data_IF_078843998307
#
_entry.id   IF_078843998307
#
_cell.length_a   1.000
_cell.length_b   1.000
_cell.length_c   1.000
_cell.angle_alpha   90.00
_cell.angle_beta   90.00
_cell.angle_gamma   90.00
#
_symmetry.space_group_name_H-M   'P 1'
#
loop_
_entity.id
_entity.type
_entity.pdbx_description
1 polymer ?
#
# COMPACT_ATOMS: atom_id res chain seq x y z
N UNK A 1 27.92 -8.48 13.99
CA UNK A 1 27.12 -7.88 14.90
C UNK A 1 27.37 -6.50 13.63
N UNK A 2 26.09 -5.99 12.89
CA UNK A 2 26.28 -5.01 12.45
C UNK A 2 25.98 -3.47 13.67
N UNK A 3 26.95 -2.91 13.27
CA UNK A 3 27.05 -1.24 13.63
C UNK A 3 26.73 -0.46 12.56
N UNK A 4 25.08 0.79 12.89
CA UNK A 4 25.08 1.30 12.25
C UNK A 4 24.81 2.80 13.36
N UNK A 5 25.33 4.35 12.62
CA UNK A 5 25.48 4.82 13.34
C UNK A 5 24.88 6.07 12.87
N UNK A 6 23.51 6.23 13.51
CA UNK A 6 22.73 7.77 12.87
C UNK A 6 23.16 9.07 13.44
N UNK A 7 23.51 9.92 12.72
CA UNK A 7 24.11 11.31 13.28
C UNK A 7 22.56 11.97 13.09
N UNK A 8 22.29 12.92 14.14
CA UNK A 8 21.13 13.78 14.49
C UNK A 8 21.58 15.19 14.59
N UNK A 9 21.33 15.68 13.26
CA UNK A 9 22.02 17.47 12.73
C UNK A 9 20.56 18.26 13.78
N UNK A 10 20.81 18.22 14.67
CA UNK A 10 19.75 19.15 15.48
C UNK A 10 20.20 20.67 15.72
N UNK A 11 21.11 21.25 15.60
CA UNK A 11 21.33 22.45 15.61
C UNK A 11 19.49 23.45 15.29
N UNK A 12 18.34 23.16 14.57
CA UNK A 12 17.10 23.46 13.83
C UNK A 12 15.92 22.84 14.50
N UNK A 13 15.73 21.84 15.09
CA UNK A 13 14.75 21.20 15.92
C UNK A 13 14.27 21.28 17.34
N UNK A 14 13.04 22.31 17.34
CA UNK A 14 12.89 22.70 18.52
C UNK A 14 11.88 21.40 19.07
N UNK A 15 11.95 20.28 18.56
CA UNK A 15 11.39 18.92 18.54
C UNK A 15 11.41 17.54 18.82
N UNK A 16 10.73 16.70 19.11
CA UNK A 16 11.10 15.22 19.00
C UNK A 16 11.16 15.12 17.13
N UNK A 17 12.59 14.19 16.75
CA UNK A 17 13.11 13.82 16.23
C UNK A 17 12.35 11.93 15.52
N UNK A 18 11.33 11.78 14.78
CA UNK A 18 11.06 10.50 14.54
C UNK A 18 11.38 9.54 13.78
N UNK A 19 12.03 8.51 13.74
CA UNK A 19 12.66 7.78 12.72
C UNK A 19 12.01 6.05 12.46
N UNK A 20 11.93 5.39 11.47
CA UNK A 20 11.42 4.28 11.52
C UNK A 20 12.41 3.57 10.95
N UNK A 21 12.88 2.22 11.98
CA UNK A 21 14.26 1.54 11.92
C UNK A 21 13.75 0.29 11.02
N UNK A 22 14.15 0.03 9.61
CA UNK A 22 13.49 -1.25 9.25
C UNK A 22 14.97 -2.24 9.33
N UNK A 23 14.73 -3.68 9.69
CA UNK A 23 15.55 -4.23 9.57
C UNK A 23 15.38 -5.37 8.47
N UNK A 24 16.36 -5.20 7.09
CA UNK A 24 15.99 -5.82 6.12
C UNK A 24 17.27 -6.99 5.34
N UNK A 25 16.85 -7.88 4.87
CA UNK A 25 18.24 -8.78 3.90
C UNK A 25 17.96 -8.59 2.71
N UNK A 26 18.83 -8.48 2.48
CA UNK A 26 19.64 -8.15 0.79
C UNK A 26 18.67 -9.17 0.37
N UNK A 27 18.84 -10.87 0.26
CA UNK A 27 18.16 -11.58 -0.30
C UNK A 27 17.56 -12.53 0.83
N UNK A 28 16.47 -12.77 0.46
CA UNK A 28 15.44 -13.50 1.76
C UNK A 28 15.02 -15.07 1.48
N UNK A 29 16.51 -15.98 1.67
CA UNK A 29 16.79 -16.98 0.99
C UNK A 29 16.59 -17.88 2.39
N UNK A 30 16.74 -17.20 3.50
CA UNK A 30 16.84 -18.05 4.79
C UNK A 30 15.97 -16.54 6.05
N UNK A 31 15.20 -17.48 6.50
CA UNK A 31 15.14 -16.66 7.87
C UNK A 31 15.99 -16.25 8.78
N UNK A 32 15.49 -15.35 9.43
CA UNK A 32 17.15 -14.79 10.12
C UNK A 32 16.22 -14.43 11.83
N UNK A 33 16.96 -14.83 13.02
CA UNK A 33 16.53 -14.57 13.79
C UNK A 33 17.65 -13.14 14.15
N UNK A 34 17.20 -11.75 15.10
CA UNK A 34 17.89 -10.97 15.51
C UNK A 34 17.68 -10.25 16.95
N UNK A 35 18.55 -9.29 17.46
CA UNK A 35 18.04 -8.80 18.46
C UNK A 35 18.63 -7.72 17.99
N UNK A 36 17.46 -5.90 18.42
CA UNK A 36 18.33 -4.89 17.94
C UNK A 36 18.24 -4.45 19.51
N UNK A 37 19.59 -3.56 19.51
CA UNK A 37 19.95 -2.76 20.60
C UNK A 37 20.36 -1.73 20.05
N UNK A 38 19.37 -0.52 20.70
CA UNK A 38 20.14 1.06 20.53
C UNK A 38 20.64 1.61 21.09
N UNK A 39 21.17 2.44 21.60
CA UNK A 39 22.42 3.71 22.17
C UNK A 39 21.95 4.86 21.42
N UNK A 40 21.68 5.91 22.45
CA UNK A 40 21.43 7.30 22.16
C UNK A 40 22.07 7.81 23.31
N UNK A 41 22.78 9.34 23.22
CA UNK A 41 23.54 9.89 23.93
C UNK A 41 22.27 11.00 23.94
N UNK A 42 20.89 11.05 24.06
CA UNK A 42 19.56 11.79 24.18
C UNK A 42 18.67 10.66 24.85
N UNK A 43 17.85 11.34 25.45
CA UNK A 43 16.57 10.72 25.82
C UNK A 43 15.43 10.20 24.38
N UNK A 44 15.40 8.83 24.41
CA UNK A 44 14.67 8.41 23.40
C UNK A 44 13.97 7.42 23.63
N UNK A 45 12.77 6.77 22.86
CA UNK A 45 11.90 5.78 22.62
C UNK A 45 11.75 4.82 21.61
N UNK A 46 12.24 3.76 22.05
CA UNK A 46 12.04 2.27 20.60
C UNK A 46 10.31 1.72 21.10
N UNK A 47 10.00 1.90 20.20
CA UNK A 47 8.26 1.05 19.99
C UNK A 47 8.38 0.23 18.49
N UNK A 48 7.84 -1.02 18.56
CA UNK A 48 7.18 -1.30 17.53
C UNK A 48 6.40 -0.34 17.15
N UNK A 49 6.22 -0.85 15.54
CA UNK A 49 5.41 0.30 14.71
C UNK A 49 4.22 -0.27 15.01
N UNK A 50 3.19 0.74 15.46
CA UNK A 50 1.66 0.24 15.34
C UNK A 50 1.40 -0.61 14.15
N UNK A 51 0.27 -1.29 14.67
CA UNK A 51 -0.18 -2.48 14.08
C UNK A 51 -1.75 -1.89 13.51
N UNK A 52 -1.73 -0.60 12.36
CA UNK A 52 -3.04 0.07 12.23
C UNK A 52 -3.93 -0.74 12.02
N UNK A 53 -3.52 -2.30 11.18
CA UNK A 53 -4.43 -3.34 10.65
C UNK A 53 -5.33 -3.93 11.30
N UNK A 54 -6.38 -4.62 11.68
CA UNK A 54 -6.79 -5.60 12.32
C UNK A 54 -6.49 -6.71 11.37
N UNK A 55 -6.17 -7.97 11.83
CA UNK A 55 -5.95 -9.18 10.62
C UNK A 55 -7.41 -9.72 10.14
N UNK A 56 -8.44 -9.26 11.30
CA UNK A 56 -9.92 -10.00 10.70
C UNK A 56 -9.77 -9.43 9.65
N UNK A 57 -9.73 -8.12 8.87
CA UNK A 57 -10.24 -7.62 7.76
C UNK A 57 -9.45 -7.34 6.81
N UNK A 58 -8.15 -8.58 6.63
CA UNK A 58 -7.74 -8.66 5.93
C UNK A 58 -8.01 -9.36 4.73
N UNK A 59 -8.35 -8.76 3.55
CA UNK A 59 -8.34 -9.44 2.01
C UNK A 59 -7.39 -9.72 0.91
N UNK A 60 -7.29 -11.04 0.44
CA UNK A 60 -6.71 -11.40 -0.76
C UNK A 60 -7.43 -12.04 -1.87
N UNK A 61 -7.45 -11.42 -3.06
CA UNK A 61 -8.15 -11.62 -4.22
C UNK A 61 -6.98 -12.29 -5.27
N UNK A 62 -7.10 -13.45 -5.83
CA UNK A 62 -6.32 -13.28 -7.02
C UNK A 62 -6.70 -13.00 -8.11
N UNK A 63 -5.92 -11.80 -9.08
CA UNK A 63 -6.40 -11.86 -10.05
C UNK A 63 -5.47 -11.91 -11.57
N UNK A 64 -6.51 -11.38 -12.60
CA UNK A 64 -5.34 -11.62 -13.52
C UNK A 64 -5.10 -10.24 -15.01
N UNK A 65 -4.49 -10.18 -15.54
CA UNK A 65 -4.17 -9.58 -16.70
C UNK A 65 -4.26 -10.51 -17.84
N UNK A 66 -5.33 -10.23 -18.81
CA UNK A 66 -5.44 -11.59 -19.53
C UNK A 66 -6.66 -11.04 -20.90
N UNK A 67 -5.73 -11.13 -22.28
CA UNK A 67 -6.04 -10.55 -23.12
C UNK A 67 -6.47 -8.86 -23.20
N UNK A 68 -7.78 -8.95 -23.37
CA UNK A 68 -8.08 -7.40 -22.87
C UNK A 68 -7.87 -6.72 -22.22
N UNK A 69 -8.07 -7.03 -20.60
CA UNK A 69 -8.15 -6.76 -19.67
C UNK A 69 -5.92 -6.29 -19.18
N UNK A 70 -4.98 -6.78 -20.22
CA UNK A 70 -3.80 -6.62 -20.21
C UNK A 70 -3.63 -4.91 -20.83
N UNK A 71 -4.40 -4.20 -20.05
CA UNK A 71 -4.60 -2.62 -20.62
C UNK A 71 -3.08 -1.69 -21.05
N UNK A 72 -2.33 -2.23 -19.60
CA UNK A 72 -1.29 -1.43 -19.12
C UNK A 72 -1.48 -0.35 -19.00
N UNK A 73 -0.71 0.87 -18.50
CA UNK A 73 -0.55 2.04 -17.57
C UNK A 73 -1.65 2.52 -18.06
N UNK A 74 -1.30 4.42 -17.43
CA UNK A 74 -2.54 5.54 -18.16
C UNK A 74 -1.96 5.85 -19.04
N UNK A 75 -0.53 5.84 -19.98
CA UNK A 75 0.24 6.24 -20.59
C UNK A 75 -0.75 5.27 -22.36
N UNK A 76 -1.30 4.51 -22.10
CA UNK A 76 -2.38 3.52 -22.72
C UNK A 76 -3.46 3.67 -23.07
N UNK A 77 -3.60 5.12 -23.14
CA UNK A 77 -4.95 5.46 -23.03
C UNK A 77 -6.43 4.86 -23.71
N UNK A 78 -5.92 4.05 -24.67
CA UNK A 78 -7.05 3.21 -25.22
C UNK A 78 -7.50 2.06 -24.61
N UNK A 79 -6.32 1.07 -24.32
CA UNK A 79 -6.41 0.35 -23.27
C UNK A 79 -6.31 -0.33 -21.79
N UNK A 80 -6.11 1.30 -21.26
CA UNK A 80 -5.98 1.41 -19.60
C UNK A 80 -7.63 1.07 -19.09
N UNK A 81 -8.44 1.46 -19.78
CA UNK A 81 -9.97 0.97 -19.22
C UNK A 81 -9.98 0.11 -18.91
N UNK A 82 -9.36 -1.25 -20.06
CA UNK A 82 -9.65 -2.08 -19.73
C UNK A 82 -9.50 -3.32 -18.49
N UNK A 83 -8.31 -2.76 -17.79
CA UNK A 83 -7.74 -3.26 -17.05
C UNK A 83 -8.82 -3.87 -15.64
N UNK A 84 -8.48 -4.82 -15.06
CA UNK A 84 -9.47 -5.17 -14.03
C UNK A 84 -9.63 -3.85 -12.84
N UNK A 85 -10.83 -4.20 -12.47
CA UNK A 85 -11.57 -3.27 -11.08
C UNK A 85 -12.24 -4.17 -10.66
N UNK A 86 -11.41 -3.69 -9.09
CA UNK A 86 -12.21 -4.12 -7.68
C UNK A 86 -12.64 -2.64 -7.53
N UNK A 87 -13.71 -3.30 -6.63
CA UNK A 87 -14.40 -2.32 -4.92
C UNK A 87 -13.96 -2.80 -3.85
N UNK A 88 -14.26 -1.91 -2.87
CA UNK A 88 -13.50 -1.25 -2.05
C UNK A 88 -14.65 -0.72 -1.29
N UNK A 89 -15.18 -1.49 -0.43
CA UNK A 89 -16.65 -0.89 0.24
C UNK A 89 -16.29 -0.93 2.15
N UNK A 90 -15.71 0.24 2.21
CA UNK A 90 -15.75 0.49 4.07
C UNK A 90 -16.76 1.29 4.50
N UNK A 91 -17.60 -0.03 5.15
CA UNK A 91 -19.28 -0.22 5.40
C UNK A 91 -19.36 0.55 6.90
N UNK A 92 -18.79 1.73 7.26
CA UNK A 92 -18.53 2.45 8.46
C UNK A 92 -18.86 4.10 7.74
N UNK A 93 -19.23 4.99 8.80
CA UNK A 93 -19.43 6.04 9.23
C UNK A 93 -18.39 7.04 10.08
N UNK A 94 -17.05 6.77 10.05
CA UNK A 94 -16.15 7.26 10.00
C UNK A 94 -14.71 7.93 9.22
N UNK A 95 -14.34 8.44 9.35
CA UNK A 95 -13.44 9.71 8.85
C UNK A 95 -11.72 9.06 9.04
N UNK A 96 -11.92 8.11 10.00
CA UNK A 96 -9.96 7.71 10.25
C UNK A 96 -9.69 6.28 9.56
N UNK A 97 -10.65 5.66 8.55
CA UNK A 97 -10.06 4.57 8.03
C UNK A 97 -8.52 4.29 7.39
N UNK A 98 -7.96 3.41 8.02
CA UNK A 98 -6.56 3.26 7.46
C UNK A 98 -6.43 1.93 6.87
N UNK A 99 -6.04 1.93 5.54
CA UNK A 99 -6.51 1.05 4.74
C UNK A 99 -4.45 0.82 4.07
N UNK A 100 -4.09 -0.18 3.81
CA UNK A 100 -2.99 -1.18 3.05
C UNK A 100 -3.16 -1.70 1.95
N UNK A 101 -2.58 -1.22 0.85
CA UNK A 101 -3.26 -2.59 -0.61
C UNK A 101 -2.01 -2.13 -0.79
N UNK A 102 -1.42 -3.84 -1.31
CA UNK A 102 -0.74 -4.53 -1.79
C UNK A 102 -1.06 -5.49 -2.86
N UNK A 103 -0.04 -5.30 -3.63
CA UNK A 103 -0.15 -5.74 -5.13
C UNK A 103 0.92 -6.66 -5.41
N UNK A 104 0.68 -7.51 -5.88
CA UNK A 104 1.97 -8.67 -6.07
C UNK A 104 2.09 -9.50 -7.35
N UNK A 105 2.89 -9.73 -8.58
CA UNK A 105 3.19 -10.22 -9.69
C UNK A 105 4.20 -10.45 -9.47
N UNK A 106 4.27 -11.72 -10.89
CA UNK A 106 6.10 -12.03 -11.16
C UNK A 106 6.77 -10.86 -11.00
N UNK A 107 8.46 -11.28 -10.83
CA UNK A 107 9.29 -10.31 -10.84
C UNK A 107 9.50 -9.13 -12.08
N UNK A 108 9.34 -10.35 -13.19
CA UNK A 108 9.27 -10.05 -15.06
C UNK A 108 8.66 -8.59 -15.05
N UNK A 109 7.60 -8.15 -14.00
CA UNK A 109 6.69 -7.34 -14.79
C UNK A 109 6.63 -5.99 -13.69
N UNK A 110 6.82 -4.93 -14.29
CA UNK A 110 6.16 -3.60 -13.58
C UNK A 110 4.93 -3.50 -13.03
N UNK A 111 4.02 -3.42 -11.79
CA UNK A 111 3.10 -3.20 -11.79
C UNK A 111 3.04 -1.86 -10.74
N UNK A 112 1.32 -1.63 -11.27
CA UNK A 112 1.06 -0.41 -10.25
C UNK A 112 -0.44 -0.43 -10.22
N UNK A 113 -1.00 0.31 -9.52
CA UNK A 113 -2.26 0.37 -9.36
C UNK A 113 -2.98 1.72 -9.29
N UNK A 114 -4.02 2.42 -9.37
CA UNK A 114 -4.81 3.43 -9.00
C UNK A 114 -5.71 3.54 -8.09
N UNK A 115 -6.27 4.19 -7.39
CA UNK A 115 -7.30 4.13 -6.27
C UNK A 115 -8.08 5.20 -6.49
N UNK A 116 -9.44 5.04 -6.97
CA UNK A 116 -10.40 6.24 -6.96
C UNK A 116 -11.81 6.22 -5.88
N UNK A 117 -12.05 7.13 -5.21
CA UNK A 117 -13.22 7.26 -4.36
C UNK A 117 -14.42 7.94 -4.95
N UNK A 118 -15.54 6.57 -5.12
CA UNK A 118 -16.47 6.49 -6.30
C UNK A 118 -17.87 7.39 -5.46
N UNK A 119 -17.50 6.94 -4.06
CA UNK A 119 -18.68 7.32 -3.00
C UNK A 119 -18.10 7.89 -1.68
N UNK A 120 -18.86 8.98 -1.01
CA UNK A 120 -18.38 8.84 0.95
C UNK A 120 -19.20 9.01 1.26
N UNK A 121 -19.49 8.70 2.46
CA UNK A 121 -20.48 8.98 3.49
C UNK A 121 -20.28 9.33 4.86
N UNK A 122 -18.76 10.26 4.59
CA UNK A 122 -18.84 11.37 5.59
C UNK A 122 -17.70 12.28 4.77
N UNK A 123 -18.07 13.51 5.15
CA UNK A 123 -17.52 14.79 4.47
C UNK A 123 -16.23 15.31 5.53
N UNK A 124 -15.21 16.04 4.88
CA UNK A 124 -14.09 16.05 5.51
C UNK A 124 -13.32 15.83 6.36
N UNK A 125 -13.35 14.49 5.99
CA UNK A 125 -12.23 13.15 6.57
C UNK A 125 -10.76 13.82 5.68
N UNK A 126 -9.68 14.19 6.93
CA UNK A 126 -8.25 14.69 6.65
C UNK A 126 -7.56 13.70 5.54
N UNK A 127 -8.07 12.77 4.87
CA UNK A 127 -7.44 11.75 4.22
C UNK A 127 -8.21 11.71 2.88
N UNK A 128 -9.38 12.89 3.12
CA UNK A 128 -10.49 12.38 1.48
C UNK A 128 -9.42 12.91 0.36
N UNK A 129 -10.09 11.92 -0.54
CA UNK A 129 -9.06 11.98 -2.15
C UNK A 129 -9.97 11.45 -2.83
N UNK A 130 -9.75 12.11 -4.33
CA UNK A 130 -10.77 11.58 -5.66
C UNK A 130 -9.98 10.54 -6.08
N UNK A 131 -8.89 11.02 -6.28
CA UNK A 131 -7.99 9.65 -7.41
C UNK A 131 -6.66 9.66 -6.53
N UNK A 132 -6.02 8.73 -6.67
CA UNK A 132 -4.69 8.59 -5.94
C UNK A 132 -3.84 7.29 -6.55
N UNK A 133 -2.58 7.01 -6.65
CA UNK A 133 -2.19 6.03 -7.10
C UNK A 133 -0.65 5.07 -6.07
N UNK A 134 -0.71 4.09 -6.82
CA UNK A 134 0.52 3.33 -5.86
C UNK A 134 2.47 4.10 -6.19
N UNK A 135 2.37 5.53 -7.23
CA UNK A 135 3.25 5.16 -7.17
C UNK A 135 3.94 5.01 -8.53
N UNK A 136 5.23 5.56 -8.61
CA UNK A 136 6.34 4.56 -10.07
C UNK A 136 5.67 3.12 -9.87
N UNK A 137 5.37 2.85 -11.24
CA UNK A 137 5.40 0.83 -11.62
C UNK A 137 6.91 0.31 -11.19
N UNK A 138 6.55 -0.52 -10.27
CA UNK A 138 7.83 -1.42 -9.38
C UNK A 138 7.67 -2.99 -10.06
N UNK A 139 8.50 -3.50 -10.09
CA UNK A 139 9.51 -5.40 -10.37
C UNK A 139 8.76 -5.57 -9.33
N UNK A 140 7.78 -6.54 -9.17
CA UNK A 140 6.99 -7.35 -9.37
C UNK A 140 5.81 -7.02 -7.77
N UNK A 141 5.96 -5.59 -7.01
CA UNK A 141 5.46 -5.67 -5.94
C UNK A 141 5.30 -4.04 -6.29
N UNK A 142 4.03 -3.22 -5.68
CA UNK A 142 4.37 -2.18 -5.03
C UNK A 142 2.75 -2.06 -3.68
N UNK A 143 3.03 -1.14 -2.77
CA UNK A 143 2.03 -0.87 -1.93
C UNK A 143 1.98 0.51 -1.92
N UNK A 144 0.30 0.50 -1.05
CA UNK A 144 -0.18 2.26 -1.24
C UNK A 144 -0.54 2.09 0.46
N UNK A 145 -0.65 3.26 1.09
CA UNK A 145 -1.06 3.19 2.54
C UNK A 145 -1.86 4.50 2.34
N UNK A 146 -3.23 4.55 3.09
CA UNK A 146 -4.39 5.54 2.76
C UNK A 146 -4.68 5.43 4.74
N UNK A 147 -4.39 7.06 4.85
CA UNK A 147 -4.39 7.03 6.27
C UNK A 147 -5.83 8.47 6.34
N UNK A 148 -6.56 8.21 7.11
CA UNK A 148 -7.84 8.47 7.71
C UNK A 148 -8.76 9.03 6.84
N UNK A 149 -9.13 7.65 5.48
CA UNK A 149 -10.20 7.85 4.67
C UNK A 149 -11.41 7.65 5.31
N UNK A 150 -12.02 8.47 3.93
CA UNK A 150 -13.83 8.40 5.03
C UNK A 150 -14.52 6.95 4.51
N UNK A 151 -15.43 6.76 5.41
CA UNK A 151 -16.19 5.66 4.90
C UNK A 151 -16.57 6.03 3.28
N UNK A 152 -17.02 5.05 3.04
CA UNK A 152 -17.43 5.11 1.36
C UNK A 152 -16.97 3.81 0.21
N UNK A 153 -17.18 4.13 -0.80
CA UNK A 153 -16.94 2.97 -1.77
C UNK A 153 -15.16 3.97 -2.35
N UNK A 154 -14.60 2.68 -3.16
CA UNK A 154 -13.59 2.69 -3.11
C UNK A 154 -13.38 2.14 -4.80
N UNK A 155 -12.85 2.38 -6.15
CA UNK A 155 -12.26 1.28 -7.10
C UNK A 155 -10.57 1.22 -7.12
N UNK A 156 -9.88 0.24 -7.08
CA UNK A 156 -8.71 -0.60 -7.28
C UNK A 156 -8.33 -0.48 -8.70
N UNK A 157 -7.78 -0.30 -9.15
CA UNK A 157 -7.46 -0.41 -11.06
C UNK A 157 -5.61 -0.83 -10.84
N UNK A 158 -5.55 -2.56 -10.26
CA UNK A 158 -3.93 -2.89 -10.76
C UNK A 158 -4.03 -2.79 -11.95
N UNK A 159 -2.79 -2.84 -12.85
CA UNK A 159 -2.37 -2.60 -14.10
C UNK A 159 -0.51 -2.89 -14.27
N UNK A 160 -0.02 -3.63 -15.11
CA UNK A 160 1.05 -3.25 -16.00
C UNK A 160 1.62 -2.22 -16.52
N UNK A 161 2.59 -1.85 -16.52
CA UNK A 161 3.35 -0.94 -17.16
C UNK A 161 3.04 -1.02 -18.90
N UNK A 162 3.19 -2.09 -19.50
CA UNK A 162 2.88 -1.80 -20.75
C UNK A 162 1.89 -2.80 -20.93
N UNK A 163 0.98 -3.04 -21.90
CA UNK A 163 -0.25 -3.49 -22.53
C UNK A 163 0.50 -4.21 -22.96
N UNK A 164 -0.75 -5.45 -23.47
CA UNK A 164 -0.68 -6.89 -23.37
C UNK A 164 0.48 -7.76 -22.65
N UNK A 165 0.91 -7.46 -21.42
CA UNK A 165 1.92 -8.35 -20.67
C UNK A 165 0.57 -9.13 -19.67
N UNK A 166 0.52 -10.39 -20.16
CA UNK A 166 -0.36 -11.09 -19.52
C UNK A 166 0.37 -12.23 -18.31
N UNK A 167 -0.18 -11.86 -16.60
CA UNK A 167 -0.16 -12.62 -15.53
C UNK A 167 -0.85 -12.57 -14.50
N UNK A 168 -1.36 -13.54 -13.54
CA UNK A 168 -1.99 -13.92 -12.35
C UNK A 168 -1.26 -12.51 -11.37
N UNK A 169 -1.76 -12.12 -10.55
CA UNK A 169 -1.40 -11.11 -9.47
C UNK A 169 -2.00 -11.94 -8.68
N UNK A 170 -1.79 -11.09 -7.12
CA UNK A 170 -2.48 -11.38 -5.77
C UNK A 170 -2.67 -9.81 -5.51
N UNK A 171 -3.86 -8.87 -4.95
CA UNK A 171 -4.36 -7.98 -4.79
C UNK A 171 -4.68 -7.86 -2.94
N UNK A 172 -3.66 -7.34 -2.26
CA UNK A 172 -3.75 -7.96 -1.07
C UNK A 172 -4.33 -6.26 0.25
N UNK A 173 -5.75 -6.40 0.86
CA UNK A 173 -6.49 -5.29 1.06
C UNK A 173 -5.94 -5.74 2.63
N UNK A 174 -5.36 -4.52 3.64
CA UNK A 174 -5.79 -5.00 5.28
C UNK A 174 -5.76 -3.56 5.27
N UNK A 175 -7.34 -3.63 6.69
CA UNK A 175 -8.00 -2.35 6.65
C UNK A 175 -8.03 -2.09 8.50
N UNK A 176 -8.03 -0.96 9.05
CA UNK A 176 -8.61 -1.09 10.77
C UNK A 176 -9.63 -1.52 10.98
N UNK A 177 -10.49 -0.92 9.97
CA UNK A 177 -12.06 -1.57 10.21
C UNK A 177 -12.38 -2.46 9.37
N UNK A 178 -13.75 -3.22 9.43
CA UNK A 178 -14.50 -3.74 8.64
C UNK A 178 -14.89 -3.41 6.90
N UNK A 179 -13.94 -4.31 5.94
CA UNK A 179 -14.26 -3.51 4.73
C UNK A 179 -14.50 -5.19 3.72
N UNK A 180 -15.32 -4.51 2.70
CA UNK A 180 -15.55 -6.12 1.76
C UNK A 180 -14.90 -5.26 0.82
N UNK A 181 -13.87 -6.43 -0.05
CA UNK A 181 -13.47 -6.62 -1.47
C UNK A 181 -13.89 -7.13 -2.48
N UNK A 182 -14.40 -6.51 -3.19
CA UNK A 182 -14.63 -7.77 -4.57
C UNK A 182 -14.77 -6.94 -6.14
N UNK A 183 -14.55 -7.92 -6.66
CA UNK A 183 -14.24 -7.53 -8.46
C UNK A 183 -15.45 -7.36 -8.75
N UNK A 184 -15.55 -6.19 -9.53
CA UNK A 184 -16.03 -5.61 -10.94
C UNK A 184 -16.22 -6.09 -12.30
N UNK A 185 -14.81 -5.84 -12.71
CA UNK A 185 -14.56 -5.79 -13.91
C UNK A 185 -13.34 -6.91 -14.14
#
# INVERSE_FOLDING_TARGET
>A
HYLVKLVTDDEDSNGPTFYTLVVSQYEKNIDIYYSLRVYATCQFSLTPVPEYYNPRYQQEITGEWKGKTAGGCQNNTATYKNNPVYQLVLNNREGNNHIKIELRAPKQFQVGFEVTCTETNVSNAAGEFQKTESGSYRSGFCVLTLDNIPGGTYTIRPATFDPNRESPFFLNVASSHQCALTKLQ
#
